data_IF_815483179292
#
_entry.id   IF_815483179292
#
_cell.length_a   1.000
_cell.length_b   1.000
_cell.length_c   1.000
_cell.angle_alpha   90.00
_cell.angle_beta   90.00
_cell.angle_gamma   90.00
#
_symmetry.space_group_name_H-M   'P 1'
#
loop_
_entity.id
_entity.type
_entity.pdbx_description
1 polymer ?
#
# COMPACT_ATOMS: atom_id res chain seq x y z
N UNK A 1 -25.28 -11.47 -0.81
CA UNK A 1 -23.87 -10.22 -0.45
C UNK A 1 -23.56 -10.28 -2.06
N UNK A 2 -23.51 -8.90 -2.17
CA UNK A 2 -23.21 -8.69 -4.47
C UNK A 2 -21.63 -8.83 -3.78
N UNK A 3 -21.34 -9.50 -4.32
CA UNK A 3 -20.04 -10.15 -4.24
C UNK A 3 -18.98 -9.16 -4.91
N UNK A 4 -18.01 -7.97 -4.02
CA UNK A 4 -17.67 -7.54 -4.86
C UNK A 4 -16.15 -7.76 -5.13
N UNK A 5 -16.17 -7.70 -6.79
CA UNK A 5 -15.26 -7.64 -7.39
C UNK A 5 -14.43 -7.06 -8.07
N UNK A 6 -13.46 -6.45 -7.32
CA UNK A 6 -12.82 -5.44 -7.76
C UNK A 6 -11.97 -5.68 -8.98
N UNK A 7 -11.71 -6.91 -9.40
CA UNK A 7 -11.75 -7.07 -10.93
C UNK A 7 -12.43 -6.94 -11.78
N UNK A 8 -13.55 -6.75 -11.74
CA UNK A 8 -14.95 -6.82 -13.05
C UNK A 8 -15.41 -5.40 -12.62
N UNK A 9 -15.82 -4.98 -10.96
CA UNK A 9 -16.83 -3.45 -10.55
C UNK A 9 -15.87 -2.69 -10.76
N UNK A 10 -16.25 -1.46 -12.00
CA UNK A 10 -15.78 -0.60 -11.98
C UNK A 10 -16.01 1.11 -10.88
N UNK A 11 -16.83 0.48 -10.29
CA UNK A 11 -17.51 1.83 -9.34
C UNK A 11 -16.72 1.00 -8.19
N UNK A 12 -17.19 -0.04 -8.04
CA UNK A 12 -16.10 -0.60 -6.17
C UNK A 12 -14.97 -0.04 -6.29
N UNK A 13 -13.81 -0.41 -7.37
CA UNK A 13 -12.59 -0.30 -7.50
C UNK A 13 -12.12 1.75 -7.92
N UNK A 14 -13.02 2.14 -8.28
CA UNK A 14 -13.00 3.43 -8.43
C UNK A 14 -12.54 3.83 -9.39
N UNK A 15 -13.00 3.15 -10.75
CA UNK A 15 -12.61 3.37 -12.46
C UNK A 15 -11.74 1.80 -12.72
N UNK A 16 -10.96 2.21 -14.46
CA UNK A 16 -10.75 1.16 -14.95
C UNK A 16 -9.43 1.44 -14.72
N UNK A 17 -8.58 1.78 -14.19
CA UNK A 17 -7.41 2.12 -13.91
C UNK A 17 -7.18 1.21 -12.48
N UNK A 18 -7.99 1.20 -11.54
CA UNK A 18 -7.68 0.30 -10.38
C UNK A 18 -8.30 -1.23 -10.71
N UNK A 19 -9.04 -1.28 -11.28
CA UNK A 19 -9.62 -2.54 -12.02
C UNK A 19 -8.59 -3.56 -12.83
N UNK A 20 -7.73 -2.74 -13.51
CA UNK A 20 -6.92 -3.20 -14.41
C UNK A 20 -5.66 -4.09 -12.81
N UNK A 21 -5.51 -2.44 -12.09
CA UNK A 21 -4.52 -2.84 -11.27
C UNK A 21 -4.56 -4.69 -10.28
N UNK A 22 -5.99 -4.27 -9.77
CA UNK A 22 -6.53 -5.53 -9.20
C UNK A 22 -6.32 -6.89 -9.60
N UNK A 23 -7.40 -6.89 -11.11
CA UNK A 23 -6.78 -7.64 -11.90
C UNK A 23 -5.14 -8.37 -11.89
N UNK A 24 -4.77 -7.79 -12.05
CA UNK A 24 -2.99 -7.96 -12.53
C UNK A 24 -2.35 -8.53 -10.88
N UNK A 25 -2.70 -7.51 -9.71
CA UNK A 25 -2.74 -8.27 -9.05
C UNK A 25 -3.01 -9.87 -8.65
N UNK A 26 -4.40 -10.02 -8.88
CA UNK A 26 -5.25 -11.31 -8.67
C UNK A 26 -4.80 -12.11 -9.32
N UNK A 27 -4.12 -12.09 -10.26
CA UNK A 27 -3.91 -13.12 -11.57
C UNK A 27 -2.49 -13.30 -11.15
N UNK A 28 -2.02 -12.84 -10.55
CA UNK A 28 -0.51 -12.60 -10.27
C UNK A 28 -0.02 -12.43 -9.05
N UNK A 29 -0.62 -13.18 -8.28
CA UNK A 29 -0.36 -13.13 -6.75
C UNK A 29 1.13 -13.03 -5.67
N UNK A 30 1.72 -13.78 -6.07
CA UNK A 30 2.93 -14.44 -5.74
C UNK A 30 4.26 -13.14 -6.13
N UNK A 31 5.69 -13.68 -5.67
CA UNK A 31 6.54 -13.08 -6.10
C UNK A 31 7.91 -13.86 -6.91
N UNK A 32 7.71 -14.44 -7.30
CA UNK A 32 8.81 -15.96 -7.34
C UNK A 32 8.79 -15.33 -8.60
N UNK A 33 8.62 -14.76 -9.94
CA UNK A 33 8.50 -13.94 -11.20
C UNK A 33 9.08 -12.18 -11.12
N UNK A 34 10.34 -12.31 -11.06
CA UNK A 34 11.30 -10.93 -10.98
C UNK A 34 10.49 -10.53 -12.48
N UNK A 35 9.99 -10.39 -13.18
CA UNK A 35 9.30 -9.54 -14.19
C UNK A 35 8.13 -9.29 -14.04
N UNK A 36 7.55 -10.03 -13.41
CA UNK A 36 5.97 -9.94 -13.29
C UNK A 36 5.57 -9.09 -11.80
N UNK A 37 6.96 -9.19 -10.46
CA UNK A 37 7.06 -8.29 -9.57
C UNK A 37 7.89 -7.12 -10.52
N UNK A 38 8.64 -6.73 -11.14
CA UNK A 38 8.97 -5.79 -12.19
C UNK A 38 7.93 -4.63 -12.35
N UNK A 39 6.90 -5.25 -13.06
CA UNK A 39 5.67 -4.69 -13.88
C UNK A 39 4.61 -4.63 -12.79
N UNK A 40 4.45 -4.92 -11.74
CA UNK A 40 3.34 -4.74 -10.62
C UNK A 40 4.00 -3.25 -9.98
N UNK A 41 5.55 -3.28 -9.76
CA UNK A 41 5.77 -2.29 -9.17
C UNK A 41 5.98 -0.81 -10.01
N UNK A 42 6.62 -1.16 -11.21
CA UNK A 42 5.86 0.02 -11.77
C UNK A 42 5.01 0.92 -12.45
N UNK A 43 3.95 -0.31 -12.75
CA UNK A 43 2.24 -0.24 -13.09
C UNK A 43 1.35 1.00 -11.85
N UNK A 44 1.86 0.16 -10.70
CA UNK A 44 1.75 0.63 -9.69
C UNK A 44 2.19 2.09 -9.47
N UNK A 45 3.16 2.09 -9.14
CA UNK A 45 4.09 3.11 -8.66
C UNK A 45 3.61 4.43 -10.12
N UNK A 46 3.32 4.24 -11.83
CA UNK A 46 2.76 5.02 -12.57
C UNK A 46 1.74 5.53 -12.15
N UNK A 47 0.89 4.30 -12.39
CA UNK A 47 -0.49 5.19 -12.08
C UNK A 47 -1.36 5.93 -10.68
N UNK A 48 -0.32 5.82 -9.70
CA UNK A 48 -0.59 6.03 -8.40
C UNK A 48 0.39 7.69 -8.59
N UNK A 49 1.72 8.25 -9.24
CA UNK A 49 2.24 9.52 -9.22
C UNK A 49 2.99 8.82 -7.70
N UNK A 50 3.01 7.30 -7.30
CA UNK A 50 3.85 7.20 -6.27
C UNK A 50 5.02 6.53 -6.20
N UNK A 51 5.84 6.85 -7.33
CA UNK A 51 7.54 6.40 -8.05
C UNK A 51 7.99 5.95 -6.61
N UNK A 52 8.14 4.84 -6.46
CA UNK A 52 8.99 3.99 -5.32
C UNK A 52 10.87 4.58 -5.82
N UNK A 53 10.88 5.38 -7.71
CA UNK A 53 12.14 6.04 -7.72
C UNK A 53 12.46 7.03 -7.22
N UNK A 54 11.71 7.15 -6.14
CA UNK A 54 11.62 8.87 -5.76
C UNK A 54 12.86 8.88 -4.72
N UNK A 55 13.84 10.02 -5.42
CA UNK A 55 15.06 9.83 -4.34
C UNK A 55 16.69 8.70 -4.27
N UNK A 56 15.74 8.04 -5.41
CA UNK A 56 16.60 6.42 -5.92
C UNK A 56 18.19 7.12 -6.10
N UNK A 57 18.55 8.49 -6.50
CA UNK A 57 19.53 8.72 -7.19
C UNK A 57 19.39 9.00 -9.08
N UNK A 58 20.18 9.51 -9.48
CA UNK A 58 20.73 9.32 -10.71
C UNK A 58 21.90 8.83 -11.50
N UNK A 59 22.35 7.00 -11.47
CA UNK A 59 23.39 6.43 -11.93
C UNK A 59 23.70 6.72 -13.48
N UNK A 60 23.17 7.30 -14.35
CA UNK A 60 23.43 8.42 -15.72
C UNK A 60 22.54 8.62 -16.10
N UNK A 61 22.65 10.14 -16.21
CA UNK A 61 21.63 11.28 -16.77
C UNK A 61 21.40 10.79 -18.45
N UNK A 62 21.67 9.98 -18.79
CA UNK A 62 22.23 9.65 -20.81
C UNK A 62 21.13 8.49 -20.80
N UNK A 63 20.46 8.53 -19.98
CA UNK A 63 19.63 6.51 -20.77
C UNK A 63 18.15 6.55 -20.15
N UNK A 64 17.27 6.18 -21.25
CA UNK A 64 15.57 6.37 -20.83
C UNK A 64 15.47 5.16 -20.27
N UNK A 65 16.60 4.04 -19.89
CA UNK A 65 16.00 2.67 -19.47
C UNK A 65 16.34 2.77 -17.87
N UNK A 66 16.89 3.62 -17.22
CA UNK A 66 17.00 4.21 -16.04
C UNK A 66 16.20 3.74 -15.01
N UNK A 67 14.79 3.81 -15.18
CA UNK A 67 13.39 3.53 -14.80
C UNK A 67 13.51 1.92 -14.52
N UNK A 68 13.70 1.48 -15.76
CA UNK A 68 13.51 -0.27 -15.79
C UNK A 68 14.12 -1.12 -15.09
N UNK A 69 15.83 -0.50 -15.11
CA UNK A 69 16.08 -1.44 -14.48
C UNK A 69 16.48 -1.35 -12.73
N UNK A 70 16.22 -0.03 -12.27
CA UNK A 70 15.48 -0.15 -11.00
C UNK A 70 14.76 -1.40 -10.45
N UNK A 71 13.56 -1.33 -11.46
CA UNK A 71 11.84 -1.74 -11.11
C UNK A 71 12.46 -3.79 -11.26
N UNK A 72 13.76 -3.85 -12.03
CA UNK A 72 14.05 -4.96 -12.17
C UNK A 72 14.99 -5.28 -10.60
N UNK A 73 15.83 -4.69 -10.65
CA UNK A 73 16.83 -4.61 -9.32
C UNK A 73 15.61 -4.92 -7.84
N UNK A 74 14.61 -3.79 -7.97
CA UNK A 74 13.47 -3.85 -6.83
C UNK A 74 12.79 -5.48 -6.67
N UNK A 75 12.45 -5.85 -7.96
CA UNK A 75 12.30 -7.03 -8.63
C UNK A 75 12.69 -8.13 -7.42
N UNK A 76 13.89 -8.06 -7.72
CA UNK A 76 15.23 -8.95 -7.81
C UNK A 76 14.94 -9.30 -6.16
N UNK A 77 14.91 -8.15 -5.22
CA UNK A 77 14.96 -8.28 -3.68
C UNK A 77 13.46 -9.04 -3.44
N UNK A 78 12.42 -8.45 -4.09
CA UNK A 78 11.06 -9.14 -3.80
C UNK A 78 10.55 -10.40 -3.57
N UNK A 79 11.32 -11.18 -4.98
CA UNK A 79 12.06 -12.45 -5.08
C UNK A 79 12.76 -13.00 -4.28
N UNK A 80 14.03 -12.24 -3.67
CA UNK A 80 14.16 -13.02 -2.55
C UNK A 80 14.42 -13.20 -1.13
N UNK A 81 12.92 -12.42 -1.02
CA UNK A 81 12.13 -12.15 0.34
C UNK A 81 10.83 -13.39 -0.09
N UNK A 82 10.01 -13.46 -0.86
CA UNK A 82 8.92 -13.98 -1.22
C UNK A 82 8.27 -14.71 -0.63
N UNK A 83 9.38 -15.49 0.17
CA UNK A 83 8.55 -16.67 1.09
C UNK A 83 8.05 -16.00 2.21
N UNK A 84 8.53 -15.05 2.75
CA UNK A 84 8.11 -13.95 3.95
C UNK A 84 6.69 -13.40 3.04
N UNK A 85 6.78 -12.37 2.30
CA UNK A 85 6.07 -11.31 1.56
C UNK A 85 4.58 -12.28 1.49
N UNK A 86 5.04 -13.42 0.47
CA UNK A 86 3.99 -14.14 0.40
C UNK A 86 3.38 -14.61 1.37
N UNK A 87 4.09 -15.43 2.30
CA UNK A 87 3.54 -16.20 3.54
C UNK A 87 2.41 -15.23 4.80
N UNK A 88 2.73 -13.77 4.37
CA UNK A 88 2.43 -12.67 5.08
C UNK A 88 1.10 -12.56 4.52
N UNK A 89 1.20 -11.95 3.21
CA UNK A 89 -0.10 -11.55 1.98
C UNK A 89 -1.10 -13.15 2.01
N UNK A 90 -1.04 -14.30 2.26
CA UNK A 90 -1.18 -15.34 2.47
C UNK A 90 -2.38 -15.64 3.44
N UNK A 91 -1.75 -15.35 4.76
CA UNK A 91 -2.48 -14.83 6.00
C UNK A 91 -3.64 -14.04 5.66
N UNK A 92 -2.83 -12.75 5.40
CA UNK A 92 -3.80 -11.33 5.57
C UNK A 92 -4.78 -11.18 4.01
N UNK A 93 -4.79 -12.11 3.30
CA UNK A 93 -5.91 -12.28 1.96
C UNK A 93 -7.04 -13.26 2.79
N UNK A 94 -6.55 -13.74 4.47
CA UNK A 94 -8.07 -14.55 4.78
C UNK A 94 -8.83 -13.65 6.15
N UNK A 95 -8.44 -11.95 5.87
CA UNK A 95 -8.84 -10.95 6.53
C UNK A 95 -10.21 -10.50 5.81
N UNK A 96 -11.45 -10.71 6.62
CA UNK A 96 -12.81 -10.67 5.98
C UNK A 96 -12.94 -9.11 6.40
N UNK A 97 -12.17 -8.44 7.54
CA UNK A 97 -12.65 -6.77 7.62
C UNK A 97 -11.39 -6.30 8.69
N UNK A 98 -10.09 -5.74 8.20
CA UNK A 98 -9.42 -4.47 9.31
C UNK A 98 -9.90 -4.29 10.11
N UNK A 99 -9.65 -4.79 12.06
CA UNK A 99 -10.30 -4.24 12.99
C UNK A 99 -8.12 -3.99 13.53
N UNK A 100 -8.77 -3.59 14.70
CA UNK A 100 -7.46 -3.05 15.83
C UNK A 100 -6.80 -4.63 16.20
N UNK A 101 -7.18 -6.03 15.74
CA UNK A 101 -6.70 -7.22 17.06
C UNK A 101 -5.93 -7.67 15.53
N UNK A 102 -6.18 -7.33 14.74
CA UNK A 102 -5.37 -8.19 13.10
C UNK A 102 -4.74 -6.80 12.48
N UNK A 103 -4.56 -5.40 13.02
CA UNK A 103 -3.78 -4.50 12.70
C UNK A 103 -2.11 -4.59 13.02
N UNK A 104 -1.68 -5.04 13.97
CA UNK A 104 -0.32 -5.30 13.95
C UNK A 104 0.48 -6.41 12.86
N UNK A 105 -0.61 -7.22 12.12
CA UNK A 105 -0.09 -8.03 11.42
C UNK A 105 -0.40 -7.43 10.36
N UNK A 106 -0.88 -6.48 9.91
CA UNK A 106 -0.92 -5.64 8.85
C UNK A 106 0.34 -4.94 8.81
N UNK A 107 0.55 -4.04 9.59
CA UNK A 107 1.62 -2.60 9.73
C UNK A 107 2.86 -3.81 9.75
N UNK A 108 3.15 -5.14 10.73
CA UNK A 108 4.41 -5.80 10.23
C UNK A 108 4.74 -5.71 8.49
N UNK A 109 3.54 -6.60 8.10
CA UNK A 109 3.98 -6.76 6.80
C UNK A 109 3.82 -5.53 5.71
N UNK A 110 3.45 -4.62 6.32
CA UNK A 110 3.61 -3.03 5.74
C UNK A 110 5.52 -2.62 5.74
N UNK A 111 5.05 -2.28 7.31
CA UNK A 111 7.00 -2.29 7.54
C UNK A 111 8.23 -2.92 6.92
N UNK A 112 7.95 -4.49 6.92
CA UNK A 112 8.72 -5.36 5.89
C UNK A 112 9.00 -5.14 4.41
N UNK A 113 8.33 -5.11 4.05
CA UNK A 113 7.92 -4.64 2.47
C UNK A 113 8.75 -3.08 2.04
N UNK A 114 8.50 -1.99 3.16
CA UNK A 114 8.77 -0.91 3.10
C UNK A 114 10.56 -0.59 3.56
N UNK A 115 10.84 -1.85 4.53
CA UNK A 115 12.05 -1.80 4.90
C UNK A 115 13.00 -2.58 3.36
N UNK A 116 12.29 -3.34 3.24
CA UNK A 116 12.92 -4.03 1.84
C UNK A 116 13.12 -3.26 0.80
N UNK A 117 12.35 -2.48 0.18
CA UNK A 117 12.16 -1.58 -0.61
C UNK A 117 13.18 -0.28 -0.46
N UNK A 118 13.33 0.04 0.72
CA UNK A 118 14.22 1.14 1.20
C UNK A 118 15.93 0.45 1.20
N UNK A 119 16.15 -0.61 1.65
CA UNK A 119 17.28 -1.48 1.65
C UNK A 119 17.96 -1.46 0.22
N UNK A 120 16.81 -1.94 -0.44
CA UNK A 120 17.82 -2.12 -2.66
C UNK A 120 17.39 -0.92 -2.88
N UNK A 121 16.65 0.31 -2.49
CA UNK A 121 17.29 1.38 -3.03
C UNK A 121 18.77 2.01 -2.72
N UNK A 122 19.07 1.62 -1.00
CA UNK A 122 20.01 1.75 -0.69
C UNK A 122 21.66 1.26 -1.65
N UNK A 123 21.19 -0.04 -1.45
CA UNK A 123 22.32 -0.61 -2.37
C UNK A 123 21.98 -0.50 -3.69
N UNK A 124 21.21 -0.16 -4.40
CA UNK A 124 20.95 0.62 -5.84
C UNK A 124 21.96 1.80 -5.86
N UNK A 125 21.83 2.68 -4.92
CA UNK A 125 22.81 4.11 -4.70
C UNK A 125 24.40 3.32 -4.93
N UNK A 126 24.65 2.33 -3.80
CA UNK A 126 25.87 2.00 -3.50
C UNK A 126 26.47 2.72 -2.56
N UNK A 127 28.11 2.52 -2.46
CA UNK A 127 29.25 3.45 -1.36
C UNK A 127 28.75 5.43 -2.05
N UNK A 128 28.45 5.48 -2.77
CA UNK A 128 28.77 7.24 -3.05
C UNK A 128 27.09 7.61 -3.07
N UNK A 129 26.21 7.37 -1.91
CA UNK A 129 24.95 8.03 -1.89
C UNK A 129 24.68 9.42 -2.24
N UNK A 130 23.99 9.61 -3.02
CA UNK A 130 24.01 11.36 -3.44
C UNK A 130 22.94 11.83 -2.78
N UNK A 131 21.81 11.01 -2.36
CA UNK A 131 20.52 11.39 -1.43
C UNK A 131 20.23 10.53 -0.43
N UNK A 132 19.62 11.00 0.57
CA UNK A 132 18.71 9.77 1.65
C UNK A 132 17.64 9.10 0.92
N UNK A 133 17.53 7.81 1.23
CA UNK A 133 16.52 7.42 0.96
C UNK A 133 15.53 7.66 1.68
N UNK A 134 14.57 8.19 1.70
CA UNK A 134 13.28 8.03 2.32
C UNK A 134 12.24 7.10 1.89
N UNK A 135 11.20 7.08 2.74
CA UNK A 135 10.48 5.83 3.25
C UNK A 135 9.47 5.69 2.14
N UNK A 136 9.02 4.53 2.04
CA UNK A 136 8.18 4.40 0.72
C UNK A 136 6.35 4.23 1.04
N UNK A 137 6.23 4.00 2.40
CA UNK A 137 4.94 4.04 3.06
C UNK A 137 3.72 4.16 2.12
N UNK A 138 3.85 5.38 1.40
CA UNK A 138 2.58 5.61 0.56
C UNK A 138 2.37 4.15 -0.87
N UNK A 139 4.10 4.11 -1.57
CA UNK A 139 4.13 3.07 -2.39
C UNK A 139 3.59 1.96 -2.09
N UNK A 140 4.18 1.40 -0.68
CA UNK A 140 3.46 0.25 -0.12
C UNK A 140 2.45 0.06 0.41
N UNK A 141 1.66 0.77 0.65
CA UNK A 141 0.26 1.14 1.38
C UNK A 141 -0.24 0.70 0.24
N UNK A 142 -0.26 0.97 -0.88
CA UNK A 142 -1.07 1.02 -2.24
C UNK A 142 -0.69 -0.52 -3.33
N UNK A 143 0.52 -1.00 -2.93
CA UNK A 143 0.68 -2.01 -3.44
C UNK A 143 0.40 -3.38 -2.79
N UNK A 144 0.14 -3.18 -1.38
CA UNK A 144 -0.31 -3.97 -0.55
C UNK A 144 -1.61 -4.10 -0.63
N UNK A 145 -2.78 -2.82 -0.43
CA UNK A 145 -3.61 -2.89 -1.10
C UNK A 145 -4.39 -3.50 -2.44
N UNK A 146 -3.57 -3.28 -3.34
CA UNK A 146 -4.02 -4.35 -4.65
C UNK A 146 -3.86 -5.82 -4.67
N UNK A 147 -3.11 -6.08 -3.66
CA UNK A 147 -2.58 -7.07 -3.49
C UNK A 147 -3.43 -8.30 -1.52
N UNK A 148 -4.43 -7.56 -0.86
CA UNK A 148 -4.80 -7.63 -0.26
C UNK A 148 -6.00 -6.53 0.56
N UNK A 149 -6.74 -6.13 -0.47
CA UNK A 149 -7.33 -5.20 0.03
C UNK A 149 -8.50 -4.59 1.06
N UNK A 150 -8.46 -5.97 1.48
CA UNK A 150 -9.61 -5.74 2.68
C UNK A 150 -8.54 -5.66 4.10
N UNK A 151 -7.58 -5.90 3.67
CA UNK A 151 -6.09 -5.45 4.88
C UNK A 151 -5.32 -4.53 5.08
N UNK A 152 -5.38 -3.98 3.71
CA UNK A 152 -4.59 -2.49 3.74
C UNK A 152 -5.16 -1.50 3.40
N UNK A 153 -5.25 -0.32 4.08
CA UNK A 153 -5.49 0.81 3.35
C UNK A 153 -4.73 1.46 2.56
N UNK A 154 -4.85 2.69 1.60
CA UNK A 154 -4.18 3.60 1.08
C UNK A 154 -3.72 4.45 1.95
N UNK A 155 -2.18 4.96 1.89
CA UNK A 155 -1.89 6.30 2.36
C UNK A 155 -1.55 7.06 1.48
N UNK A 156 -2.28 7.58 1.36
CA UNK A 156 -2.18 9.43 0.04
C UNK A 156 -2.12 10.49 1.63
N UNK A 157 -2.02 11.05 0.36
CA UNK A 157 -1.63 12.91 0.96
C UNK A 157 -3.02 13.67 1.01
N UNK A 158 -3.54 13.23 -0.06
CA UNK A 158 -5.20 13.56 -0.13
C UNK A 158 -6.54 12.98 0.70
N UNK A 159 -6.18 11.59 0.91
CA UNK A 159 -6.85 11.12 1.98
C UNK A 159 -6.24 11.32 3.33
N UNK A 160 -5.41 11.90 3.41
CA UNK A 160 -4.48 12.56 5.26
C UNK A 160 -5.59 14.02 5.25
N UNK A 161 -5.41 14.48 4.46
CA UNK A 161 -6.20 16.03 3.97
C UNK A 161 -7.43 15.51 4.43
N UNK A 162 -8.09 15.15 3.70
CA UNK A 162 -9.23 15.16 4.03
C UNK A 162 -9.68 14.41 5.58
N UNK A 163 -9.36 13.82 6.22
CA UNK A 163 -9.34 13.69 7.53
C UNK A 163 -8.66 14.42 8.01
N UNK A 164 -8.14 15.52 7.49
CA UNK A 164 -7.97 16.67 8.70
C UNK A 164 -8.92 17.45 8.56
N UNK A 165 -9.94 17.82 7.45
CA UNK A 165 -10.45 18.95 7.29
C UNK A 165 -11.66 18.50 8.09
N UNK A 166 -11.97 16.92 7.93
CA UNK A 166 -13.36 16.34 8.61
C UNK A 166 -13.34 16.77 10.17
N UNK A 167 -12.15 17.36 10.59
CA UNK A 167 -12.64 18.26 12.18
C UNK A 167 -12.52 17.01 13.17
N UNK A 168 -12.26 15.51 12.67
CA UNK A 168 -12.84 14.24 13.44
C UNK A 168 -11.80 13.78 13.61
N UNK A 169 -10.56 14.31 13.35
CA UNK A 169 -9.29 13.21 13.55
C UNK A 169 -9.03 13.33 15.65
N UNK A 170 -9.56 12.47 16.14
CA UNK A 170 -9.54 11.91 17.29
C UNK A 170 -7.49 11.76 17.85
N UNK A 171 -7.13 12.23 18.99
CA UNK A 171 -5.43 11.42 19.13
C UNK A 171 -6.08 9.86 18.72
N UNK A 172 -4.70 9.45 18.20
CA UNK A 172 -4.14 8.20 17.84
C UNK A 172 -4.37 7.32 19.27
N UNK A 173 -5.22 6.90 20.21
CA UNK A 173 -5.08 5.54 20.69
C UNK A 173 -3.83 4.45 20.65
N UNK A 174 -3.24 4.02 20.65
CA UNK A 174 -2.52 2.71 20.84
C UNK A 174 -3.20 1.66 21.27
N UNK A 175 -3.18 0.50 20.40
CA UNK A 175 -3.56 -0.79 21.24
C UNK A 175 -2.40 -1.13 22.10
N UNK A 176 -2.48 -1.43 23.58
CA UNK A 176 -1.43 -1.91 24.44
C UNK A 176 -0.32 -2.84 24.45
N UNK A 177 -0.80 -3.72 22.98
CA UNK A 177 -0.05 -5.03 22.60
C UNK A 177 0.68 -3.86 21.03
N UNK A 178 0.68 -2.95 21.09
CA UNK A 178 1.54 -2.63 20.11
C UNK A 178 2.77 -1.86 20.47
N UNK A 179 3.75 -2.50 20.16
CA UNK A 179 5.30 -2.16 20.39
C UNK A 179 5.43 -0.78 20.04
N UNK A 180 6.62 -0.52 20.37
CA UNK A 180 7.62 0.88 19.35
C UNK A 180 7.42 0.72 18.29
N UNK A 181 8.03 -0.52 17.62
CA UNK A 181 8.76 -0.87 16.37
C UNK A 181 7.47 -0.63 15.46
N UNK A 182 5.87 -0.77 15.82
CA UNK A 182 4.69 -0.89 15.48
C UNK A 182 4.25 0.47 14.92
N UNK A 183 4.35 1.68 15.79
CA UNK A 183 3.72 2.88 16.16
C UNK A 183 4.68 3.58 14.88
N UNK A 184 4.51 3.25 13.66
CA UNK A 184 4.46 3.75 12.34
C UNK A 184 3.63 5.40 11.72
N UNK A 185 3.96 6.00 10.98
CA UNK A 185 3.34 6.75 10.40
C UNK A 185 2.05 6.24 9.92
N UNK A 186 2.42 4.89 9.11
CA UNK A 186 1.44 3.75 8.87
C UNK A 186 0.03 3.33 9.15
N UNK A 187 0.96 2.86 10.40
CA UNK A 187 0.18 2.36 11.47
C UNK A 187 -0.85 3.86 12.41
N UNK A 188 -0.45 4.52 12.71
CA UNK A 188 -1.10 5.71 12.94
C UNK A 188 -2.33 6.37 12.03
N UNK A 189 -2.23 6.12 10.67
CA UNK A 189 -3.25 6.26 9.41
C UNK A 189 -4.75 5.37 9.76
N UNK A 190 -4.03 4.04 9.76
CA UNK A 190 -5.01 2.93 10.20
C UNK A 190 -5.57 3.49 11.45
N UNK A 191 -5.05 3.83 12.36
CA UNK A 191 -5.76 3.82 13.30
C UNK A 191 -6.55 5.20 13.49
N UNK A 192 -6.47 6.08 12.51
CA UNK A 192 -7.26 7.00 12.25
C UNK A 192 -8.47 6.95 11.72
N UNK A 193 -8.17 5.91 10.75
CA UNK A 193 -9.47 5.43 9.55
C UNK A 193 -10.19 4.47 10.24
N UNK A 194 -9.56 3.64 10.96
CA UNK A 194 -10.65 2.90 11.81
C UNK A 194 -11.41 3.76 12.98
N UNK A 195 -10.78 4.62 13.49
CA UNK A 195 -11.77 5.64 14.31
C UNK A 195 -12.93 6.09 13.62
N UNK A 196 -12.22 7.41 12.44
CA UNK A 196 -13.56 7.78 11.70
C UNK A 196 -14.49 6.85 10.72
N UNK A 197 -14.00 5.36 10.45
CA UNK A 197 -15.49 4.43 10.50
C UNK A 197 -15.71 4.17 11.81
N UNK A 198 -15.41 3.48 13.09
CA UNK A 198 -16.21 3.32 14.01
C UNK A 198 -17.47 4.41 14.27
N UNK A 199 -17.23 6.10 14.01
CA UNK A 199 -17.76 7.39 14.11
C UNK A 199 -19.27 6.96 13.08
N UNK A 200 -18.58 6.64 11.46
CA UNK A 200 -19.61 7.16 10.27
C UNK A 200 -20.00 5.92 9.94
N UNK A 201 -19.30 4.61 10.27
CA UNK A 201 -19.73 3.35 9.53
C UNK A 201 -19.77 1.92 10.52
N UNK A 202 -19.95 2.35 11.60
CA UNK A 202 -20.42 1.52 12.83
C UNK A 202 -20.76 0.26 12.25
N UNK A 203 -22.24 0.88 11.99
CA UNK A 203 -23.38 -0.11 11.53
C UNK A 203 -23.34 -0.55 9.70
N UNK A 204 -22.52 0.01 9.39
CA UNK A 204 -22.69 -0.36 7.87
C UNK A 204 -21.79 -0.84 7.87
N UNK A 205 -21.60 -1.87 6.45
CA UNK A 205 -20.91 -2.77 5.48
C UNK A 205 -19.28 -1.36 4.71
N UNK A 206 -18.60 -1.83 5.29
CA UNK A 206 -17.16 -0.46 4.44
C UNK A 206 -15.99 -1.89 4.00
N UNK A 207 -15.26 -1.89 3.49
CA UNK A 207 -13.95 -1.99 2.95
C UNK A 207 -13.19 -1.36 3.03
N UNK A 208 -12.06 -1.27 3.16
CA UNK A 208 -10.46 0.24 3.79
C UNK A 208 -10.73 0.11 1.68
N UNK A 209 -10.98 0.12 0.71
CA UNK A 209 -11.29 0.28 -1.03
C UNK A 209 -12.36 1.68 -0.83
N UNK A 210 -13.41 0.83 -0.07
CA UNK A 210 -14.50 1.98 -0.02
C UNK A 210 -14.51 3.34 0.94
N UNK A 211 -13.69 3.02 2.02
CA UNK A 211 -13.45 4.11 2.31
C UNK A 211 -12.44 5.29 2.29
N UNK A 212 -11.17 4.50 1.34
CA UNK A 212 -10.40 5.15 0.74
C UNK A 212 -11.24 5.99 -0.90
N UNK A 213 -11.98 5.46 -1.36
CA UNK A 213 -12.61 6.07 -2.71
C UNK A 213 -13.65 7.00 -2.17
N UNK A 214 -14.22 7.19 -0.99
CA UNK A 214 -15.16 8.13 -0.16
C UNK A 214 -14.09 9.20 -0.01
N UNK A 215 -13.22 9.35 0.77
CA UNK A 215 -12.16 9.93 1.36
C UNK A 215 -11.49 10.81 -0.39
N UNK A 216 -11.27 10.19 -1.24
CA UNK A 216 -10.29 10.94 -2.32
C UNK A 216 -11.41 11.55 -3.17
N UNK A 217 -13.04 10.96 -2.57
CA UNK A 217 -14.20 11.79 -3.28
C UNK A 217 -14.15 10.86 -5.09
N UNK A 218 -14.04 9.88 -4.95
CA UNK A 218 -14.65 8.72 -6.45
C UNK A 218 -16.06 7.84 -6.27
N UNK A 219 -15.83 7.55 -4.55
CA UNK A 219 -17.39 7.19 -4.48
C UNK A 219 -18.54 8.14 -3.81
N UNK A 220 -19.35 8.43 -4.15
CA UNK A 220 -20.31 9.20 -3.01
C UNK A 220 -20.58 8.79 -2.06
N UNK A 221 -20.87 9.76 -1.10
CA UNK A 221 -21.66 9.87 -0.15
C UNK A 221 -22.75 9.15 -0.03
N UNK A 222 -22.70 7.48 0.09
CA UNK A 222 -24.66 7.05 0.45
C UNK A 222 -24.80 6.66 1.90
N UNK A 223 -25.03 7.88 2.21
CA UNK A 223 -25.56 8.27 3.50
C UNK A 223 -27.17 7.57 3.89
#
# INVERSE_FOLDING_TARGET
MPELDWTKDLAAAGGLANTTLYRMAAENPGHADARLVADKLLVIGRVYSAAVTRGAGQRDHLNEQLPRKLYDHLAERLVRVNSTLDGQLAQLNKIDRIDVDNLAAVVECHRFLNGELVQSIKDWQGPNRSREVQARDSFVSKYLHFHAPMAFFILDSLARNALRVDGRSRPVEWPTYFGPELRTPYAAHCLRLLAYIELNYRDQWWTPRMVDGHLLGYLPDER
#
